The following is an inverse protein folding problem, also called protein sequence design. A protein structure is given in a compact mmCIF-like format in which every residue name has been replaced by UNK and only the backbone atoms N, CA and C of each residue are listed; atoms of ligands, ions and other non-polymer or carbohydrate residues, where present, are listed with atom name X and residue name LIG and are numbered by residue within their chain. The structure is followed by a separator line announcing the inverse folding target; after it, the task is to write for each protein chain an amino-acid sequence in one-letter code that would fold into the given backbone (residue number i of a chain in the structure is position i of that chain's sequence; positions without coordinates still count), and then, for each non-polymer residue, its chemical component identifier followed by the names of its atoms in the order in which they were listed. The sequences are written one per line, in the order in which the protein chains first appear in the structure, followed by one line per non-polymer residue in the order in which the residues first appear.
data_IF_603653528154
#
_entry.id   IF_603653528154
#
_cell.length_a   1.000
_cell.length_b   1.000
_cell.length_c   1.000
_cell.angle_alpha   90.00
_cell.angle_beta   90.00
_cell.angle_gamma   90.00
#
_symmetry.space_group_name_H-M   'P 1'
#
loop_
_entity.id
_entity.type
_entity.pdbx_description
1 polymer ?
#
# COMPACT_ATOMS: atom_id res chain seq x y z
N UNK A 1 17.32 4.26 5.28
CA UNK A 1 16.58 3.65 5.59
C UNK A 1 17.55 2.48 6.33
N UNK A 2 17.09 1.29 6.95
CA UNK A 2 18.10 1.02 7.61
C UNK A 2 17.59 -0.82 6.80
N UNK A 3 17.83 -1.85 6.29
CA UNK A 3 17.34 -2.78 5.64
C UNK A 3 17.34 -4.12 6.48
N UNK A 4 16.47 -4.61 6.64
CA UNK A 4 16.02 -6.36 7.27
C UNK A 4 16.16 -7.42 6.83
N UNK A 5 16.47 -7.21 5.39
CA UNK A 5 17.75 -8.37 4.70
C UNK A 5 18.35 -7.85 4.11
N UNK A 6 18.85 -8.75 3.13
CA UNK A 6 19.94 -8.45 2.11
C UNK A 6 19.02 -8.26 1.17
N UNK A 7 19.38 -7.59 0.12
CA UNK A 7 18.93 -6.94 -0.97
C UNK A 7 20.10 -5.99 -2.02
N UNK A 8 20.08 -6.95 -3.49
CA UNK A 8 20.77 -6.38 -4.34
C UNK A 8 19.94 -4.98 -5.44
N UNK A 9 20.35 -3.86 -5.10
CA UNK A 9 20.04 -2.97 -5.56
C UNK A 9 21.24 -2.17 -6.36
N UNK A 10 20.75 -1.83 -7.72
CA UNK A 10 21.43 -1.09 -8.85
C UNK A 10 22.71 -1.68 -8.85
N UNK A 11 23.06 -3.21 -8.53
CA UNK A 11 23.86 -3.82 -9.31
C UNK A 11 25.09 -3.94 -7.66
N UNK A 12 24.69 -3.07 -6.66
CA UNK A 12 25.27 -3.35 -5.36
C UNK A 12 23.97 -4.00 -4.38
N UNK A 13 25.08 -5.25 -4.15
CA UNK A 13 24.72 -6.16 -2.85
C UNK A 13 24.78 -5.38 -1.18
N UNK A 14 23.57 -4.71 -0.60
CA UNK A 14 23.40 -4.20 0.58
C UNK A 14 22.75 -5.54 1.30
N UNK A 15 24.09 -5.52 2.36
CA UNK A 15 23.70 -6.38 3.67
C UNK A 15 22.63 -6.26 4.36
N UNK A 16 21.67 -6.95 5.34
CA UNK A 16 21.06 -6.80 6.03
C UNK A 16 21.70 -6.19 7.84
N UNK A 17 21.06 -4.96 8.26
CA UNK A 17 21.01 -3.44 8.62
C UNK A 17 22.22 -2.44 8.11
N UNK A 18 22.25 -2.56 6.86
CA UNK A 18 23.06 -1.24 6.04
C UNK A 18 21.73 -0.34 5.98
N UNK A 19 22.61 0.77 5.63
CA UNK A 19 21.64 1.60 5.21
C UNK A 19 21.26 2.14 3.71
N UNK A 20 20.38 1.94 3.16
CA UNK A 20 19.92 2.60 1.77
C UNK A 20 19.51 3.96 1.76
N UNK A 21 19.69 4.69 0.95
CA UNK A 21 18.92 5.39 0.51
C UNK A 21 17.33 5.99 0.28
N UNK A 22 16.77 6.37 1.02
CA UNK A 22 15.25 6.19 0.97
C UNK A 22 14.70 6.67 -0.29
N UNK A 23 15.35 7.85 -1.06
CA UNK A 23 14.98 8.46 -2.06
C UNK A 23 15.18 7.24 -3.24
N UNK A 24 16.40 6.24 -3.56
CA UNK A 24 16.25 5.53 -4.58
C UNK A 24 15.38 3.96 -4.67
N UNK A 25 14.35 4.22 -3.35
CA UNK A 25 13.51 2.97 -2.81
C UNK A 25 11.96 3.45 -3.12
N UNK A 26 12.01 4.81 -2.54
CA UNK A 26 9.98 5.23 -2.54
C UNK A 26 10.08 5.39 -3.99
N UNK A 27 10.46 6.57 -4.33
CA UNK A 27 10.02 6.68 -5.72
C UNK A 27 9.50 5.63 -6.72
N UNK A 28 10.56 4.69 -6.83
CA UNK A 28 10.45 3.35 -7.67
C UNK A 28 9.23 2.65 -7.16
N UNK A 29 9.25 2.69 -6.09
CA UNK A 29 7.77 1.56 -5.75
C UNK A 29 6.71 2.29 -5.68
N UNK A 30 6.58 3.78 -5.18
CA UNK A 30 5.41 4.29 -5.08
C UNK A 30 4.67 4.35 -6.99
N UNK A 31 5.76 4.69 -8.05
CA UNK A 31 5.52 5.10 -8.99
C UNK A 31 4.92 3.57 -9.48
N UNK A 32 5.82 2.38 -9.34
CA UNK A 32 5.49 1.19 -10.35
C UNK A 32 4.12 0.80 -9.39
N UNK A 33 4.00 0.91 -8.39
CA UNK A 33 2.59 -0.05 -7.50
C UNK A 33 1.20 1.11 -8.09
N UNK A 34 1.66 2.13 -8.21
CA UNK A 34 0.43 3.25 -8.80
C UNK A 34 0.10 2.97 -10.04
N UNK A 35 1.17 1.90 -10.77
CA UNK A 35 1.09 1.85 -12.17
C UNK A 35 -0.17 0.45 -12.09
N UNK A 36 0.77 -0.51 -11.31
CA UNK A 36 0.16 -1.57 -11.51
C UNK A 36 -1.05 -2.01 -10.63
N UNK A 37 -0.85 -1.03 -9.42
CA UNK A 37 -2.74 -1.45 -8.59
C UNK A 37 -3.29 -0.48 -9.37
N UNK A 38 -2.91 0.74 -10.02
CA UNK A 38 -3.79 1.22 -11.09
C UNK A 38 -4.71 0.27 -11.93
N UNK A 39 -3.66 0.10 -12.51
CA UNK A 39 -4.20 -1.08 -14.04
C UNK A 39 -5.35 -2.09 -13.29
N UNK A 40 -4.40 -2.75 -12.25
CA UNK A 40 -5.71 -4.05 -11.75
C UNK A 40 -6.62 -3.12 -11.51
N UNK A 41 -6.77 -2.71 -10.66
CA UNK A 41 -8.16 -1.75 -10.36
C UNK A 41 -9.26 -1.50 -11.26
N UNK A 42 -8.69 -0.79 -12.42
CA UNK A 42 -9.11 -0.47 -14.18
C UNK A 42 -9.72 -2.04 -14.60
N UNK A 43 -8.82 -2.88 -14.38
CA UNK A 43 -8.75 -4.41 -14.92
C UNK A 43 -10.29 -4.81 -13.92
N UNK A 44 -9.88 -4.84 -12.86
CA UNK A 44 -11.37 -5.42 -11.97
C UNK A 44 -12.53 -4.97 -11.98
N UNK A 45 -12.98 -3.59 -12.49
CA UNK A 45 -13.98 -2.82 -12.24
C UNK A 45 -13.89 -2.84 -14.10
N UNK A 46 -13.94 -3.18 -14.87
CA UNK A 46 -14.58 -3.09 -16.17
C UNK A 46 -15.26 -3.88 -16.19
N UNK A 47 -16.14 -3.56 -17.60
CA UNK A 47 -17.28 -4.07 -17.78
C UNK A 47 -16.73 -5.76 -18.91
N UNK A 48 -15.52 -5.27 -19.75
CA UNK A 48 -15.04 -6.68 -20.76
C UNK A 48 -13.92 -6.80 -20.24
N UNK A 49 -13.57 -7.30 -18.63
CA UNK A 49 -11.79 -7.07 -17.92
C UNK A 49 -11.65 -8.59 -17.75
N UNK A 50 -11.08 -9.06 -17.24
CA UNK A 50 -10.25 -10.20 -17.88
C UNK A 50 -11.12 -11.20 -16.27
N UNK A 51 -10.78 -12.41 -16.66
CA UNK A 51 -11.66 -13.26 -15.65
C UNK A 51 -11.13 -13.18 -14.19
N UNK A 52 -11.84 -13.64 -13.09
CA UNK A 52 -11.36 -13.41 -11.73
C UNK A 52 -10.02 -14.23 -11.70
N UNK A 53 -9.87 -15.64 -12.15
CA UNK A 53 -8.43 -16.23 -12.24
C UNK A 53 -7.09 -15.25 -12.68
N UNK A 54 -7.46 -14.83 -13.76
CA UNK A 54 -6.43 -13.88 -14.34
C UNK A 54 -5.96 -12.71 -13.01
N UNK A 55 -7.37 -12.26 -12.75
CA UNK A 55 -6.97 -10.99 -11.39
C UNK A 55 -6.52 -11.46 -10.25
N UNK A 56 -6.36 -12.79 -9.85
CA UNK A 56 -6.29 -13.16 -8.73
C UNK A 56 -5.32 -13.76 -9.14
N UNK A 57 -4.45 -14.51 -10.16
CA UNK A 57 -2.91 -14.83 -11.10
C UNK A 57 -2.36 -13.49 -10.72
N UNK A 58 -2.35 -12.65 -11.69
CA UNK A 58 -1.63 -11.70 -11.79
C UNK A 58 -1.79 -10.05 -10.87
N UNK A 59 -2.81 -9.90 -10.33
CA UNK A 59 -2.49 -8.95 -8.78
C UNK A 59 -2.16 -9.75 -7.61
N UNK A 60 -2.20 -11.23 -7.56
CA UNK A 60 -2.32 -11.64 -6.54
C UNK A 60 -0.36 -11.78 -6.48
N UNK A 61 -0.10 -12.40 -7.60
CA UNK A 61 1.17 -12.76 -7.26
C UNK A 61 1.82 -11.37 -7.08
N UNK A 62 1.79 -10.17 -7.74
CA UNK A 62 2.33 -8.80 -7.17
C UNK A 62 2.19 -8.43 -5.80
N UNK A 63 0.89 -8.37 -5.45
CA UNK A 63 0.57 -8.55 -4.16
C UNK A 63 1.85 -9.21 -3.10
N UNK A 64 1.92 -10.76 -3.41
CA UNK A 64 2.73 -11.55 -2.65
C UNK A 64 4.16 -11.15 -2.88
N UNK A 65 5.06 -10.83 -3.94
CA UNK A 65 6.16 -9.98 -4.18
C UNK A 65 6.56 -8.84 -3.82
N UNK A 66 5.55 -7.90 -3.63
CA UNK A 66 5.38 -6.54 -2.75
C UNK A 66 5.74 -7.15 -1.31
N UNK A 67 4.50 -7.89 -1.08
CA UNK A 67 5.24 -8.50 0.53
C UNK A 67 6.63 -8.80 1.30
N UNK A 68 7.02 -9.74 0.17
CA UNK A 68 8.57 -10.20 0.03
C UNK A 68 9.76 -9.10 0.08
N UNK A 69 9.27 -7.88 -0.85
CA UNK A 69 10.23 -6.93 -0.78
C UNK A 69 9.66 -6.21 0.51
N UNK A 70 8.65 -5.94 1.00
CA UNK A 70 8.51 -4.73 2.35
C UNK A 70 8.89 -5.90 3.55
N UNK A 71 9.07 -7.26 4.12
CA UNK A 71 9.29 -7.49 4.88
C UNK A 71 11.03 -7.44 4.76
N UNK A 72 11.69 -7.78 3.30
CA UNK A 72 12.82 -7.49 3.60
C UNK A 72 13.63 -5.53 3.46
N UNK A 73 12.91 -5.04 3.32
CA UNK A 73 12.99 -3.52 3.53
C UNK A 73 12.84 -2.93 4.83
N UNK A 74 11.68 -3.39 5.07
CA UNK A 74 10.82 -2.46 6.51
C UNK A 74 10.69 -3.71 7.65
N UNK A 75 10.83 -5.04 7.58
CA UNK A 75 11.11 -5.79 8.55
C UNK A 75 9.64 -6.58 8.72
N UNK A 76 9.85 -7.62 9.23
CA UNK A 76 8.39 -8.40 9.69
C UNK A 76 7.62 -8.17 10.05
N UNK A 77 8.16 -7.49 11.89
CA UNK A 77 7.02 -6.78 12.71
C UNK A 77 6.20 -5.77 11.67
N UNK A 78 6.66 -5.03 11.01
CA UNK A 78 5.94 -3.55 10.59
C UNK A 78 5.10 -4.25 9.32
N UNK A 79 5.16 -5.12 8.75
CA UNK A 79 4.22 -6.49 7.51
C UNK A 79 3.22 -6.47 8.38
N UNK A 80 3.76 -7.34 9.89
CA UNK A 80 2.29 -8.08 10.09
C UNK A 80 1.41 -6.92 11.04
N UNK A 81 2.07 -5.67 11.24
CA UNK A 81 1.03 -4.73 11.63
C UNK A 81 0.28 -3.71 10.80
N UNK A 82 1.06 -4.07 9.41
CA UNK A 82 0.46 -3.65 8.11
C UNK A 82 -1.44 -4.70 7.76
N UNK A 83 -0.96 -6.10 8.26
CA UNK A 83 -2.01 -6.31 7.21
C UNK A 83 -2.93 -6.35 8.98
N UNK A 84 -2.92 -6.38 10.39
CA UNK A 84 -3.82 -6.43 11.11
C UNK A 84 -4.10 -5.41 11.34
N UNK A 85 -3.67 -3.83 11.02
CA UNK A 85 -4.33 -2.38 10.69
C UNK A 85 -5.02 -2.39 10.03
N UNK A 86 -5.38 -2.68 8.47
CA UNK A 86 -5.59 -2.99 7.71
C UNK A 86 -7.04 -3.99 7.58
N UNK A 87 -6.87 -4.90 8.47
CA UNK A 87 -8.26 -5.43 9.07
C UNK A 87 -9.25 -4.93 10.20
N UNK A 88 -8.74 -4.25 10.99
CA UNK A 88 -9.21 -3.22 11.85
C UNK A 88 -9.43 -2.03 11.14
N UNK A 89 -8.98 -1.36 10.34
CA UNK A 89 -9.87 -0.09 9.44
C UNK A 89 -10.31 -0.54 8.07
N UNK A 90 -10.99 -1.73 8.03
CA UNK A 90 -11.46 -2.32 7.10
C UNK A 90 -12.84 -1.71 6.47
N UNK A 91 -13.58 -1.09 6.91
CA UNK A 91 -14.29 0.22 6.86
C UNK A 91 -13.63 1.35 6.17
N UNK A 92 -12.49 1.66 6.81
CA UNK A 92 -12.03 2.97 5.87
C UNK A 92 -11.20 2.29 4.36
N UNK A 93 -10.78 1.27 4.23
CA UNK A 93 -10.51 0.59 3.33
C UNK A 93 -11.77 0.43 2.08
N UNK A 94 -12.69 -0.18 2.74
CA UNK A 94 -13.93 0.24 1.73
C UNK A 94 -14.80 0.89 1.57
N UNK A 95 -14.86 2.58 2.44
CA UNK A 95 -15.54 3.63 2.01
C UNK A 95 -14.12 4.55 0.63
N UNK A 96 -12.94 4.52 1.25
CA UNK A 96 -12.02 4.67 0.42
C UNK A 96 -12.34 4.23 -1.08
N UNK A 97 -11.63 3.05 -1.16
CA UNK A 97 -11.98 2.58 -2.25
C UNK A 97 -13.16 2.41 -3.29
N UNK A 98 -14.43 2.65 -2.35
CA UNK A 98 -15.48 3.14 -3.09
C UNK A 98 -15.74 4.42 -3.57
N UNK A 99 -15.40 5.39 -2.66
CA UNK A 99 -14.82 7.43 -3.59
C UNK A 99 -13.99 7.17 -4.87
N UNK A 100 -12.68 6.53 -4.36
CA UNK A 100 -12.11 6.08 -5.59
C UNK A 100 -12.70 5.44 -6.80
N UNK A 101 -13.71 4.74 -6.29
CA UNK A 101 -14.24 3.87 -7.76
C UNK A 101 -15.62 4.74 -8.39
N UNK A 102 -15.94 6.01 -7.25
CA UNK A 102 -16.91 6.64 -7.89
C UNK A 102 -16.37 7.89 -8.27
N UNK A 103 -15.54 7.87 -8.63
CA UNK A 103 -14.51 8.97 -9.32
C UNK A 103 -14.71 8.61 -10.81
N UNK A 104 -15.48 6.92 -11.49
CA UNK A 104 -15.14 6.63 -12.57
C UNK A 104 -16.82 6.35 -12.71
N UNK A 105 -17.44 6.91 -12.06
CA UNK A 105 -19.35 6.43 -11.92
C UNK A 105 -19.40 5.30 -11.60
N UNK A 106 -18.51 4.10 -10.70
CA UNK A 106 -19.57 3.14 -10.33
C UNK A 106 -19.27 3.01 -9.09
N UNK A 107 -19.94 2.02 -8.35
CA UNK A 107 -19.98 1.53 -6.98
C UNK A 107 -19.39 0.25 -6.07
N UNK A 108 -19.09 0.23 -5.34
CA UNK A 108 -18.33 -1.31 -5.09
C UNK A 108 -19.55 -2.17 -5.03
N UNK A 109 -20.58 -2.08 -4.80
CA UNK A 109 -22.18 -2.75 -4.33
C UNK A 109 -22.36 -3.41 -5.67
N UNK A 110 -21.99 -2.59 -6.46
CA UNK A 110 -22.10 -3.39 -8.32
C UNK A 110 -20.89 -4.42 -8.57
N UNK A 111 -20.40 -4.76 -7.50
CA UNK A 111 -19.18 -5.62 -8.25
C UNK A 111 -19.40 -6.94 -6.42
N UNK A 112 -19.10 -8.13 -6.89
CA UNK A 112 -18.82 -9.37 -6.23
C UNK A 112 -17.86 -9.13 -5.30
N UNK A 113 -18.34 -9.28 -4.21
CA UNK A 113 -17.15 -9.12 -2.83
C UNK A 113 -15.96 -9.52 -3.07
N UNK A 114 -15.45 -10.62 -3.94
CA UNK A 114 -14.23 -11.81 -4.42
C UNK A 114 -13.55 -10.56 -5.22
N UNK A 115 -14.14 -9.35 -6.28
CA UNK A 115 -13.51 -8.79 -7.14
C UNK A 115 -12.95 -7.87 -6.29
N UNK A 116 -13.14 -7.55 -5.58
CA UNK A 116 -12.77 -6.24 -5.10
C UNK A 116 -11.22 -6.59 -3.61
N UNK A 117 -10.81 -7.98 -3.67
CA UNK A 117 -9.99 -8.34 -2.75
C UNK A 117 -8.50 -7.92 -3.06
N UNK A 118 -8.54 -7.98 -4.27
CA UNK A 118 -6.63 -7.69 -5.24
C UNK A 118 -6.95 -6.39 -4.89
N UNK A 119 -8.24 -5.29 -5.41
CA UNK A 119 -8.18 -3.70 -4.86
C UNK A 119 -7.94 -3.33 -3.75
N UNK A 120 -8.32 -3.76 -2.48
CA UNK A 120 -7.99 -3.62 -0.97
C UNK A 120 -6.83 -3.68 -0.63
N UNK A 121 -6.12 -5.22 -1.26
CA UNK A 121 -5.13 -5.35 -1.05
C UNK A 121 -3.96 -4.43 -1.20
N UNK A 122 -4.14 -3.99 -2.74
CA UNK A 122 -3.45 -3.31 -3.35
C UNK A 122 -3.31 -1.74 -2.59
N UNK A 123 -4.46 -1.69 -1.87
CA UNK A 123 -5.15 -0.25 -1.60
C UNK A 123 -4.11 -0.23 0.09
N UNK A 124 -4.34 -1.49 0.78
CA UNK A 124 -3.20 -1.71 1.89
C UNK A 124 -1.59 -1.21 1.61
N UNK A 125 -1.36 -1.92 0.59
CA UNK A 125 0.16 -1.81 0.38
C UNK A 125 0.81 -0.65 0.38
N UNK A 126 -0.23 0.07 -0.73
CA UNK A 126 -0.11 1.15 -0.79
C UNK A 126 0.24 2.37 -0.29
N UNK A 127 -1.28 2.37 0.76
CA UNK A 127 -0.73 3.33 2.02
C UNK A 127 0.10 3.08 2.77
N UNK A 128 0.35 1.74 3.09
CA UNK A 128 1.39 1.39 4.30
C UNK A 128 2.88 1.96 3.63
N UNK A 129 3.07 2.02 1.58
CA UNK A 129 4.31 2.44 1.53
C UNK A 129 4.46 3.79 1.51
N UNK A 130 3.36 4.79 1.26
CA UNK A 130 3.46 6.32 1.85
C UNK A 130 3.20 6.03 3.38
N UNK A 131 2.75 5.76 4.17
CA UNK A 131 3.51 5.93 5.79
C UNK A 131 4.73 5.91 5.50
N UNK A 132 5.20 4.64 5.44
CA UNK A 132 6.86 4.37 5.42
C UNK A 132 7.89 5.75 4.83
N UNK A 133 7.36 6.04 3.67
CA UNK A 133 8.02 7.31 2.91
C UNK A 133 7.72 8.58 3.75
N UNK A 134 6.92 9.20 4.61
CA UNK A 134 6.56 10.53 5.72
C UNK A 134 7.76 9.77 6.70
N UNK A 135 7.58 9.18 7.31
CA UNK A 135 8.84 8.22 8.39
C UNK A 135 9.77 8.76 7.95
N UNK A 136 10.80 8.35 6.46
CA UNK A 136 11.87 8.22 6.74
C UNK A 136 11.93 9.82 5.81
N UNK A 137 10.84 10.24 5.36
CA UNK A 137 11.39 12.06 4.88
C UNK A 137 11.34 12.96 5.63
N UNK A 138 10.63 12.71 6.83
CA UNK A 138 10.26 13.26 8.16
C UNK A 138 11.98 13.35 9.42
N UNK A 139 12.43 12.01 8.85
CA UNK A 139 13.64 11.44 9.74
C UNK A 139 13.25 11.06 11.16
N UNK A 140 11.78 10.05 10.90
CA UNK A 140 11.29 10.09 12.30
C UNK A 140 11.16 8.57 12.66
N UNK A 141 11.86 7.82 12.07
CA UNK A 141 11.59 6.54 12.00
C UNK A 141 12.66 6.25 13.80
N UNK A 142 14.02 6.62 14.00
CA UNK A 142 14.34 6.18 15.16
C UNK A 142 14.35 7.73 16.39
N UNK A 143 13.12 8.24 16.11
CA UNK A 143 12.83 9.15 17.43
C UNK A 143 11.89 8.99 17.51
N UNK A 144 11.05 8.82 18.90
CA UNK A 144 9.83 8.12 18.60
C UNK A 144 8.68 9.30 19.12
N UNK A 145 9.17 10.74 19.26
CA UNK A 145 8.44 11.75 19.29
C UNK A 145 8.34 12.33 18.02
N UNK A 146 9.01 12.21 16.91
CA UNK A 146 8.59 12.76 16.03
C UNK A 146 7.85 11.43 15.01
N UNK A 147 8.09 9.93 15.51
CA UNK A 147 6.93 8.99 14.75
C UNK A 147 5.92 8.69 15.06
N UNK A 148 5.68 9.37 16.68
CA UNK A 148 4.07 9.76 16.99
C UNK A 148 3.89 10.95 16.62
N UNK A 149 4.54 12.33 16.22
CA UNK A 149 3.93 13.15 15.34
C UNK A 149 3.55 12.72 14.01
N UNK A 150 4.10 11.97 13.14
CA UNK A 150 3.91 11.68 11.53
C UNK A 150 3.02 10.78 11.77
N UNK A 151 2.96 10.02 12.72
CA UNK A 151 1.84 8.84 12.63
C UNK A 151 0.34 9.65 12.91
N UNK A 152 0.47 10.17 14.31
CA UNK A 152 -1.12 11.19 14.44
C UNK A 152 -1.66 11.67 13.51
N UNK A 153 -0.59 12.44 12.40
CA UNK A 153 -0.72 13.47 11.14
C UNK A 153 -1.05 12.16 10.16
N UNK A 154 -0.77 11.65 9.84
CA UNK A 154 -0.67 10.15 8.76
C UNK A 154 -2.47 9.59 9.74
N UNK A 155 -2.43 9.07 10.74
CA UNK A 155 -3.87 8.79 11.08
C UNK A 155 -5.17 9.57 10.90
N UNK A 156 -4.82 11.23 11.43
CA UNK A 156 -5.95 12.34 11.29
C UNK A 156 -6.02 12.07 9.52
N UNK A 157 -5.25 12.55 9.06
CA UNK A 157 -5.64 13.03 7.24
C UNK A 157 -6.22 11.27 7.25
N UNK A 158 -5.90 10.71 7.12
CA UNK A 158 -6.77 9.19 6.54
C UNK A 158 -7.91 8.90 7.17
N UNK A 159 -8.42 9.49 8.58
CA UNK A 159 -9.73 9.64 8.95
C UNK A 159 -10.56 10.84 8.39
N UNK A 160 -9.86 12.05 8.24
CA UNK A 160 -10.96 12.94 7.54
C UNK A 160 -11.19 12.97 6.22
N UNK A 161 -9.46 12.40 5.65
CA UNK A 161 -9.73 11.88 4.54
C UNK A 161 -11.23 10.78 3.87
N UNK A 162 -11.19 9.73 4.46
CA UNK A 162 -12.28 8.53 5.10
C UNK A 162 -13.50 9.67 5.25
N UNK A 163 -13.43 10.38 6.00
CA UNK A 163 -15.06 11.29 6.68
C UNK A 163 -15.69 11.68 4.93
N UNK A 164 -14.52 13.02 4.91
CA UNK A 164 -14.77 13.47 3.28
C UNK A 164 -15.09 12.58 2.00
N UNK A 165 -14.84 11.74 2.12
CA UNK A 165 -14.77 10.05 1.02
C UNK A 165 -16.37 9.65 1.47
N UNK A 166 -16.74 9.61 2.38
CA UNK A 166 -17.81 9.29 2.95
C UNK A 166 -19.27 10.38 2.42
N UNK A 167 -18.86 11.44 2.71
CA UNK A 167 -19.82 12.34 2.48
C UNK A 167 -19.88 13.13 0.88
N UNK A 168 -19.04 12.52 0.18
CA UNK A 168 -18.73 12.98 -1.71
C UNK A 168 -19.37 11.75 -2.43
#
# INVERSE_FOLDING_TARGET
MKLHASLKLNGRTYQAGEEVAWYSVYPFFLVHMLMFGGSGFLMAYSKDGPPAAFLYAHGGIAIFVYTIFYMAIFGLDEVKWMFINAGLGVLAIYTQVDWLLSLFGKDLRSYPLHINVVPFLYYVLYTFLLRQALLDLAGAREDEERKRAVDNIYVGGSVALSLAAFFL
#
